data_IF_686552465784
#
_entry.id   IF_686552465784
#
_cell.length_a   1.000
_cell.length_b   1.000
_cell.length_c   1.000
_cell.angle_alpha   90.00
_cell.angle_beta   90.00
_cell.angle_gamma   90.00
#
_symmetry.space_group_name_H-M   'P 1'
#
loop_
_entity.id
_entity.type
_entity.pdbx_description
1 polymer ?
#
# COMPACT_ATOMS: atom_id res chain seq x y z
N UNK A 1 -26.35 -21.98 -3.84
CA UNK A 1 -25.80 -23.39 -3.60
C UNK A 1 -24.70 -23.19 -3.28
N UNK A 2 -24.36 -23.83 -2.01
CA UNK A 2 -23.08 -24.06 -1.45
C UNK A 2 -21.57 -24.19 -2.16
N UNK A 3 -20.43 -23.57 -2.21
CA UNK A 3 -19.71 -23.36 -3.20
C UNK A 3 -18.46 -24.78 -2.92
N UNK A 4 -18.53 -26.32 -3.43
CA UNK A 4 -18.24 -27.07 -2.81
C UNK A 4 -16.62 -27.17 -3.20
N UNK A 5 -15.59 -27.43 -2.57
CA UNK A 5 -14.47 -27.87 -3.66
C UNK A 5 -14.70 -29.20 -4.63
N UNK A 6 -13.13 -28.84 -5.54
CA UNK A 6 -13.37 -30.15 -6.44
C UNK A 6 -14.64 -30.82 -6.95
N UNK A 7 -15.72 -30.17 -7.08
CA UNK A 7 -16.83 -30.17 -7.71
C UNK A 7 -16.76 -29.58 -8.94
N UNK A 8 -17.15 -30.12 -9.75
CA UNK A 8 -17.25 -29.83 -11.21
C UNK A 8 -18.36 -29.09 -11.58
N UNK A 9 -18.29 -27.44 -12.03
CA UNK A 9 -19.47 -26.66 -12.24
C UNK A 9 -19.28 -26.72 -13.99
N UNK A 10 -20.46 -26.29 -14.19
CA UNK A 10 -21.12 -26.14 -15.49
C UNK A 10 -21.95 -24.89 -15.76
N UNK A 11 -21.80 -24.03 -16.07
CA UNK A 11 -22.10 -22.71 -16.70
C UNK A 11 -22.37 -22.63 -17.96
N UNK A 12 -23.76 -21.80 -18.45
CA UNK A 12 -23.71 -21.26 -19.55
C UNK A 12 -22.50 -20.15 -19.79
N UNK A 13 -21.74 -19.81 -20.77
CA UNK A 13 -21.35 -18.45 -21.34
C UNK A 13 -22.75 -17.54 -21.78
N UNK A 14 -22.57 -16.24 -20.92
CA UNK A 14 -23.50 -15.04 -21.35
C UNK A 14 -23.68 -14.84 -22.88
N UNK A 15 -22.47 -14.85 -23.60
CA UNK A 15 -22.45 -14.23 -25.11
C UNK A 15 -22.52 -15.20 -25.89
N UNK A 16 -21.94 -16.36 -26.06
CA UNK A 16 -22.08 -17.65 -27.21
C UNK A 16 -22.84 -18.75 -26.68
N UNK A 17 -23.26 -18.47 -25.39
CA UNK A 17 -24.31 -19.72 -24.73
C UNK A 17 -23.38 -21.17 -24.95
N UNK A 18 -22.30 -21.22 -25.08
CA UNK A 18 -21.47 -22.43 -24.72
C UNK A 18 -21.22 -22.72 -22.54
N UNK A 19 -21.08 -23.97 -23.51
CA UNK A 19 -21.19 -24.83 -22.09
C UNK A 19 -19.78 -24.97 -21.05
N UNK A 20 -19.36 -23.74 -20.30
CA UNK A 20 -18.07 -23.69 -19.43
C UNK A 20 -17.55 -24.72 -18.25
N UNK A 21 -16.85 -25.31 -18.49
CA UNK A 21 -17.08 -26.27 -17.03
C UNK A 21 -15.46 -25.91 -16.68
N UNK A 22 -15.67 -25.99 -15.36
CA UNK A 22 -14.68 -25.50 -14.57
C UNK A 22 -14.63 -26.19 -13.22
N UNK A 23 -13.80 -26.17 -11.87
CA UNK A 23 -13.37 -27.12 -11.09
C UNK A 23 -12.67 -25.96 -10.10
N UNK A 24 -13.35 -25.52 -8.71
CA UNK A 24 -13.19 -25.25 -8.14
C UNK A 24 -11.77 -25.44 -6.82
N UNK A 25 -10.59 -25.64 -7.20
CA UNK A 25 -9.38 -26.34 -6.26
C UNK A 25 -9.70 -26.00 -5.15
N UNK A 26 -9.42 -24.59 -4.73
CA UNK A 26 -9.77 -24.25 -3.24
C UNK A 26 -10.19 -22.57 -2.93
N UNK A 27 -10.82 -22.24 -2.20
CA UNK A 27 -11.54 -21.32 -1.76
C UNK A 27 -10.99 -21.21 -0.03
N UNK A 28 -10.68 -19.50 -0.17
CA UNK A 28 -9.88 -18.88 0.85
C UNK A 28 -10.70 -17.86 1.00
N UNK A 29 -11.42 -17.45 2.17
CA UNK A 29 -11.72 -16.00 2.40
C UNK A 29 -10.85 -15.20 3.22
N UNK A 30 -11.19 -13.87 2.36
CA UNK A 30 -10.01 -12.89 2.85
C UNK A 30 -10.71 -12.14 3.63
N UNK A 31 -10.74 -12.47 5.10
CA UNK A 31 -10.88 -11.69 6.27
C UNK A 31 -10.56 -9.55 5.64
N UNK A 32 -10.94 -8.87 5.22
CA UNK A 32 -10.59 -7.57 5.43
C UNK A 32 -10.41 -7.49 6.92
N UNK A 33 -9.04 -7.30 7.76
CA UNK A 33 -8.73 -6.82 9.07
C UNK A 33 -10.02 -5.04 9.59
N UNK A 34 -10.50 -5.50 10.65
CA UNK A 34 -11.17 -4.66 11.41
C UNK A 34 -10.16 -3.31 12.09
N UNK A 35 -9.57 -2.51 10.93
CA UNK A 35 -8.81 -1.34 11.89
C UNK A 35 -10.06 -0.16 11.42
N UNK A 36 -10.24 0.23 12.52
CA UNK A 36 -10.42 0.94 12.97
C UNK A 36 -10.30 2.83 12.65
N UNK A 37 -10.13 2.74 10.99
CA UNK A 37 -9.65 4.07 10.57
C UNK A 37 -10.77 5.23 10.41
N UNK A 38 -10.90 6.25 10.85
CA UNK A 38 -12.07 7.56 10.39
C UNK A 38 -11.04 8.47 9.54
N UNK A 39 -12.14 8.60 8.50
CA UNK A 39 -11.74 9.54 7.40
C UNK A 39 -11.68 10.93 8.16
N UNK A 40 -10.63 11.93 7.92
CA UNK A 40 -10.32 13.07 8.41
C UNK A 40 -9.86 13.10 9.34
N UNK A 41 -9.29 11.81 9.43
CA UNK A 41 -8.30 11.94 11.24
C UNK A 41 -6.66 11.53 10.35
N UNK A 42 -5.85 12.07 11.32
CA UNK A 42 -4.54 11.12 10.61
C UNK A 42 -4.19 9.86 11.08
N UNK A 43 -3.70 9.17 10.74
CA UNK A 43 -3.06 7.90 11.14
C UNK A 43 -1.73 7.67 12.41
N UNK A 44 -1.40 6.68 12.69
CA UNK A 44 -0.17 6.42 13.35
C UNK A 44 0.90 7.19 12.89
N UNK A 45 1.71 8.02 13.45
CA UNK A 45 2.59 8.51 13.08
C UNK A 45 2.24 8.59 11.00
N UNK A 46 1.75 9.49 11.10
CA UNK A 46 1.17 10.34 9.91
C UNK A 46 0.84 8.68 8.79
N UNK A 47 1.02 7.72 9.16
CA UNK A 47 1.46 6.53 8.01
C UNK A 47 2.47 5.84 7.87
N UNK A 48 3.90 6.73 8.99
CA UNK A 48 5.27 6.24 8.70
C UNK A 48 5.78 5.13 9.56
N UNK A 49 6.44 4.40 9.15
CA UNK A 49 7.27 2.93 10.02
C UNK A 49 8.78 3.40 9.81
N UNK A 50 9.43 2.37 10.96
CA UNK A 50 10.74 2.72 10.98
C UNK A 50 11.50 2.36 9.95
N UNK A 51 11.02 1.78 8.83
CA UNK A 51 12.03 1.00 7.78
C UNK A 51 11.51 2.45 6.88
N UNK A 52 10.51 2.78 6.33
CA UNK A 52 10.21 3.93 6.17
C UNK A 52 9.70 4.81 6.25
N UNK A 53 10.67 5.83 6.93
CA UNK A 53 10.51 7.39 7.47
C UNK A 53 9.53 8.12 6.39
N UNK A 54 9.82 8.19 5.35
CA UNK A 54 9.36 9.19 4.05
C UNK A 54 8.29 8.70 3.53
N UNK A 55 7.39 7.36 3.87
CA UNK A 55 6.38 7.24 3.38
C UNK A 55 4.69 7.59 4.40
N UNK A 56 4.25 8.53 3.84
CA UNK A 56 3.27 8.69 4.81
C UNK A 56 1.95 8.01 4.79
N UNK A 57 1.86 6.75 4.51
CA UNK A 57 0.94 6.15 3.91
C UNK A 57 1.02 4.59 4.27
N UNK A 58 -0.38 4.20 4.93
CA UNK A 58 -0.46 2.47 4.63
C UNK A 58 -0.65 2.00 3.41
N UNK A 59 -0.94 0.48 3.27
CA UNK A 59 -0.74 -0.07 1.88
C UNK A 59 -2.46 -1.28 2.58
N UNK A 60 -3.46 -1.26 1.43
CA UNK A 60 -3.56 -2.52 1.62
C UNK A 60 -3.23 -3.49 0.63
N UNK A 61 -2.85 -4.50 1.21
CA UNK A 61 -2.29 -5.69 0.34
C UNK A 61 -2.99 -6.98 -0.07
N UNK A 62 -3.08 -6.93 -1.34
CA UNK A 62 -4.30 -7.68 -1.90
C UNK A 62 -3.93 -9.28 -1.47
N UNK A 63 -3.02 -9.67 -0.84
CA UNK A 63 -2.60 -11.04 -0.62
C UNK A 63 -4.28 -11.20 0.66
N UNK A 64 -4.12 -10.41 1.88
CA UNK A 64 -4.78 -10.69 2.74
C UNK A 64 -5.69 -9.52 3.09
N UNK A 65 -6.11 -8.22 2.51
CA UNK A 65 -6.42 -7.26 2.53
C UNK A 65 -6.50 -6.84 3.92
N UNK A 66 -5.21 -7.03 4.60
CA UNK A 66 -4.77 -6.06 5.85
C UNK A 66 -4.15 -4.67 5.09
N UNK A 67 -3.95 -3.84 6.54
CA UNK A 67 -3.20 -2.45 6.13
C UNK A 67 -1.66 -2.61 7.14
N UNK A 68 -0.98 -1.99 6.22
CA UNK A 68 0.55 -2.13 6.75
C UNK A 68 1.39 -1.17 6.08
N UNK A 69 1.89 -0.57 7.01
CA UNK A 69 3.20 0.64 6.72
C UNK A 69 3.67 0.46 5.22
N UNK A 70 4.29 -0.69 5.07
CA UNK A 70 5.19 -1.23 4.26
C UNK A 70 5.27 -2.70 4.30
N UNK A 71 5.56 -3.05 3.16
CA UNK A 71 5.90 -4.89 2.77
C UNK A 71 6.79 -5.44 3.80
N UNK A 72 7.50 -4.27 4.54
CA UNK A 72 8.61 -5.46 5.83
C UNK A 72 7.75 -5.63 6.77
N UNK A 73 6.59 -4.57 7.10
CA UNK A 73 5.98 -4.52 8.34
C UNK A 73 5.07 -5.50 8.03
N UNK A 74 3.93 -5.67 6.94
CA UNK A 74 3.53 -7.03 6.61
C UNK A 74 4.26 -8.06 6.46
N UNK A 75 5.14 -8.48 5.92
CA UNK A 75 6.22 -9.68 5.96
C UNK A 75 6.51 -10.14 7.48
N UNK A 76 6.68 -9.31 8.28
CA UNK A 76 6.98 -9.48 10.17
C UNK A 76 5.94 -10.00 10.96
N UNK A 77 4.58 -9.54 10.06
CA UNK A 77 3.24 -9.96 11.18
C UNK A 77 2.62 -10.98 10.41
N UNK A 78 2.80 -11.24 8.83
CA UNK A 78 2.10 -12.57 8.20
C UNK A 78 2.99 -13.64 7.71
N UNK A 79 2.36 -14.45 7.99
CA UNK A 79 3.05 -15.85 7.35
C UNK A 79 3.66 -15.94 5.78
N UNK A 80 2.97 -15.06 5.05
CA UNK A 80 3.03 -14.92 3.49
C UNK A 80 4.14 -13.36 3.24
N UNK A 81 4.42 -13.82 1.96
CA UNK A 81 4.88 -12.88 1.52
C UNK A 81 3.93 -11.40 0.84
N UNK A 82 3.96 -10.27 0.84
CA UNK A 82 3.49 -9.24 0.21
C UNK A 82 3.27 -8.99 -0.68
N UNK A 83 2.19 -8.93 -1.40
CA UNK A 83 2.01 -9.16 -3.05
C UNK A 83 1.90 -7.27 -2.97
N UNK A 84 1.90 -6.91 -4.44
CA UNK A 84 2.24 -5.75 -4.99
C UNK A 84 0.66 -4.99 -4.44
N UNK A 85 1.17 -3.91 -3.77
CA UNK A 85 -0.28 -3.40 -3.18
C UNK A 85 -1.04 -2.25 -4.43
N UNK A 86 -2.05 -2.40 -4.69
CA UNK A 86 -2.76 -1.39 -5.88
C UNK A 86 -3.79 -0.20 -5.02
N UNK A 87 -4.33 -0.54 -3.98
CA UNK A 87 -4.67 0.66 -2.82
C UNK A 87 -3.71 0.97 -1.75
N UNK A 88 -3.94 1.89 -0.94
CA UNK A 88 -3.47 2.69 0.06
C UNK A 88 -4.61 3.58 0.63
N UNK A 89 -3.88 3.77 2.28
CA UNK A 89 -4.53 4.91 3.05
C UNK A 89 -3.65 6.08 3.21
N UNK A 90 -4.24 7.76 3.02
CA UNK A 90 -3.57 8.38 3.56
C UNK A 90 -3.12 8.45 4.84
N UNK A 91 -2.08 9.05 5.17
CA UNK A 91 -1.37 9.20 6.46
C UNK A 91 -2.08 10.19 7.26
N UNK A 92 -2.59 11.73 6.57
CA UNK A 92 -3.32 12.54 6.78
C UNK A 92 -4.78 12.60 6.93
N UNK A 93 -5.85 12.35 6.13
CA UNK A 93 -6.87 12.08 6.08
C UNK A 93 -7.91 11.23 5.96
N UNK A 94 -6.65 9.66 6.24
CA UNK A 94 -7.15 8.41 6.45
C UNK A 94 -8.03 7.78 5.26
N UNK A 95 -8.15 8.45 4.44
CA UNK A 95 -9.03 8.29 3.09
C UNK A 95 -7.96 6.74 2.25
N UNK A 96 -8.69 6.12 1.94
CA UNK A 96 -8.73 4.69 0.90
C UNK A 96 -8.75 4.89 -0.10
N UNK A 97 -7.94 4.84 -1.28
CA UNK A 97 -7.62 5.25 -2.37
C UNK A 97 -6.34 4.37 -3.23
N UNK A 98 -6.93 4.38 -4.87
CA UNK A 98 -5.14 3.61 -5.20
C UNK A 98 -3.89 4.11 -5.21
N UNK A 99 -2.64 3.75 -5.45
CA UNK A 99 -1.91 4.34 -4.78
C UNK A 99 -1.25 5.44 -5.90
N UNK A 100 -0.77 6.42 -5.62
CA UNK A 100 -0.95 7.65 -5.94
C UNK A 100 0.46 8.27 -5.08
N UNK A 101 1.37 9.42 -5.53
CA UNK A 101 1.94 10.33 -5.12
C UNK A 101 1.48 11.12 -4.21
N UNK A 102 0.28 11.56 -4.64
CA UNK A 102 -0.26 12.83 -3.78
C UNK A 102 -1.82 12.34 -3.38
N UNK A 103 -2.61 12.48 -2.11
CA UNK A 103 -4.23 12.38 -2.32
C UNK A 103 -4.65 13.57 -2.45
N UNK A 104 -5.59 14.07 -2.70
CA UNK A 104 -6.73 14.73 -2.95
C UNK A 104 -6.94 15.53 -2.21
N UNK A 105 -6.64 15.38 -0.42
CA UNK A 105 -6.63 16.53 0.61
C UNK A 105 -5.04 17.13 0.48
N UNK A 106 -4.04 17.06 -0.64
CA UNK A 106 -3.21 18.19 -0.72
C UNK A 106 -2.17 17.36 -0.11
N UNK A 107 -1.60 16.05 0.53
CA UNK A 107 -0.34 15.37 1.23
C UNK A 107 0.18 14.50 -0.31
N UNK A 108 1.60 14.86 0.06
CA UNK A 108 2.47 14.28 -0.73
C UNK A 108 2.74 12.74 -0.01
N UNK A 109 2.21 11.91 -0.38
CA UNK A 109 2.81 10.58 0.55
C UNK A 109 4.66 9.96 0.03
N UNK A 110 4.86 10.67 -0.35
CA UNK A 110 6.65 10.45 -1.17
C UNK A 110 6.93 11.78 -0.98
N UNK A 111 8.09 11.96 0.21
CA UNK A 111 8.83 13.02 0.35
C UNK A 111 9.45 13.39 -1.12
N UNK A 112 9.09 15.06 -1.29
CA UNK A 112 9.89 15.64 -2.92
C UNK A 112 11.80 15.27 -2.48
N UNK A 113 12.11 14.37 -3.35
CA UNK A 113 13.41 14.64 -3.52
C UNK A 113 14.03 15.48 -4.41
N UNK A 114 14.70 16.59 -3.19
CA UNK A 114 15.81 17.48 -4.36
C UNK A 114 17.47 17.01 -3.81
N UNK A 115 17.97 16.69 -5.24
CA UNK A 115 19.26 16.78 -4.98
C UNK A 115 20.29 17.40 -3.94
N UNK A 116 19.54 18.09 -3.49
CA UNK A 116 20.96 18.72 -3.01
C UNK A 116 19.72 19.66 -1.13
N UNK A 117 18.54 19.16 -1.51
CA UNK A 117 18.00 19.52 0.05
C UNK A 117 16.82 18.74 0.43
N UNK A 118 16.54 18.17 2.06
CA UNK A 118 15.90 17.94 2.62
C UNK A 118 14.44 17.83 1.80
N UNK A 119 14.17 17.40 0.60
CA UNK A 119 12.22 17.04 0.23
C UNK A 119 11.89 18.72 0.37
N UNK A 120 12.36 20.18 0.48
CA UNK A 120 11.44 21.26 0.45
C UNK A 120 11.41 21.55 1.81
N UNK A 121 12.18 20.86 3.38
CA UNK A 121 12.10 21.79 4.12
C UNK A 121 13.07 22.92 4.82
N UNK A 122 13.72 23.45 3.26
CA UNK A 122 14.85 24.38 3.49
C UNK A 122 16.06 23.95 4.20
N UNK A 123 16.05 22.84 4.53
CA UNK A 123 18.02 22.32 4.71
C UNK A 123 18.45 21.78 4.08
N UNK A 124 19.85 21.88 3.74
CA UNK A 124 20.78 21.13 2.77
C UNK A 124 21.18 19.72 3.30
N UNK A 125 20.71 18.72 2.57
CA UNK A 125 20.86 17.39 3.08
C UNK A 125 22.94 17.38 2.75
N UNK A 126 23.70 17.21 3.80
CA UNK A 126 24.82 17.14 3.81
C UNK A 126 25.44 15.79 2.74
N UNK A 127 25.11 14.85 3.13
CA UNK A 127 25.56 13.47 2.49
C UNK A 127 25.34 13.72 1.10
N UNK A 128 24.30 14.48 0.21
CA UNK A 128 23.63 14.31 -1.26
C UNK A 128 24.80 15.58 -1.71
N UNK A 129 24.88 16.45 -0.90
CA UNK A 129 26.22 17.79 -1.57
C UNK A 129 26.95 16.96 -2.86
N UNK A 130 27.29 17.46 -3.57
CA UNK A 130 28.58 17.23 -4.03
C UNK A 130 29.69 17.74 -3.36
N UNK A 131 30.77 16.75 -3.59
CA UNK A 131 32.50 16.65 -3.02
C UNK A 131 32.93 18.28 -3.31
N UNK A 132 32.35 18.59 -3.94
CA UNK A 132 33.16 19.92 -4.55
C UNK A 132 32.30 21.00 -4.09
N UNK A 133 31.33 21.28 -3.25
CA UNK A 133 30.61 21.93 -2.90
C UNK A 133 31.31 22.26 -1.44
N UNK A 134 31.75 23.71 -1.41
CA UNK A 134 32.54 24.12 -0.20
C UNK A 134 31.56 24.28 1.04
N UNK A 135 30.25 23.99 1.32
CA UNK A 135 29.54 23.86 2.05
C UNK A 135 29.13 22.77 2.45
N UNK A 136 29.61 21.72 1.94
CA UNK A 136 29.46 20.13 2.63
C UNK A 136 30.15 19.78 3.73
N UNK A 137 31.38 20.53 3.58
CA UNK A 137 32.56 20.88 5.03
C UNK A 137 32.35 21.27 6.36
N UNK A 138 31.66 22.58 6.15
CA UNK A 138 31.30 23.63 7.11
C UNK A 138 29.99 23.20 7.51
#
# INVERSE_FOLDING_TARGET
>A
MPISLRKNFIINCYECHSLIKFCVQNIQLINKQKVAIKQGTELPNKGACDHYSKSLRWFRFPCCNHLFPCDICHNKQMKHKADLATNMVCGLCSKEQSVKKECPCGMNMIAKTSRFWEGGKGNRNKQTLSKKDSRKYK
#
